data_IF_304218216392
#
_entry.id   IF_304218216392
#
_cell.length_a   1.000
_cell.length_b   1.000
_cell.length_c   1.000
_cell.angle_alpha   90.00
_cell.angle_beta   90.00
_cell.angle_gamma   90.00
#
_symmetry.space_group_name_H-M   'P 1'
#
loop_
_entity.id
_entity.type
_entity.pdbx_description
1 polymer ?
#
# COMPACT_ATOMS: atom_id res chain seq x y z
N UNK A 1 17.16 -1.30 46.77
CA UNK A 1 17.26 -2.70 45.59
C UNK A 1 16.40 -1.62 44.71
N UNK A 2 16.29 -1.03 43.55
CA UNK A 2 15.44 -0.43 42.38
C UNK A 2 15.72 -1.14 41.39
N UNK A 3 14.70 -1.89 40.69
CA UNK A 3 14.40 -2.24 39.63
C UNK A 3 14.40 -1.14 38.72
N UNK A 4 14.86 -0.91 37.89
CA UNK A 4 15.06 -0.14 36.83
C UNK A 4 14.53 -0.93 35.47
N UNK A 5 13.20 -1.43 35.38
CA UNK A 5 12.72 -1.61 33.89
C UNK A 5 12.66 -0.56 32.68
N UNK A 6 13.80 -0.99 32.46
CA UNK A 6 13.88 -0.23 30.66
C UNK A 6 13.21 -1.40 30.14
N UNK A 7 11.83 -0.36 29.58
CA UNK A 7 11.21 -0.68 28.19
C UNK A 7 12.16 -0.92 27.10
N UNK A 8 12.22 -1.84 26.26
CA UNK A 8 12.89 -2.26 24.71
C UNK A 8 12.03 -0.85 24.04
N UNK A 9 12.75 0.10 23.32
CA UNK A 9 12.19 0.96 22.31
C UNK A 9 11.47 0.43 21.20
N UNK A 10 10.60 0.58 20.83
CA UNK A 10 9.93 0.03 19.49
C UNK A 10 10.40 -0.14 18.71
N UNK A 11 10.92 -0.76 17.37
CA UNK A 11 11.62 -0.48 16.26
C UNK A 11 11.25 0.74 15.19
N UNK A 12 12.52 1.30 14.92
CA UNK A 12 11.83 2.28 14.23
C UNK A 12 10.91 2.06 13.17
N UNK A 13 9.92 2.62 13.08
CA UNK A 13 8.76 2.80 12.27
C UNK A 13 8.65 3.64 11.39
N UNK A 14 8.57 2.99 10.16
CA UNK A 14 9.05 3.83 9.00
C UNK A 14 7.47 4.35 8.69
N UNK A 15 7.25 5.89 8.14
CA UNK A 15 5.80 5.57 8.14
C UNK A 15 5.91 5.75 6.62
N UNK A 16 4.98 4.77 6.48
CA UNK A 16 4.98 4.49 5.14
C UNK A 16 3.41 5.64 4.73
N UNK A 17 3.21 6.13 3.20
CA UNK A 17 1.70 6.84 3.21
C UNK A 17 0.80 5.99 2.42
N UNK A 18 -0.47 5.99 3.41
CA UNK A 18 -1.67 5.10 3.29
C UNK A 18 -2.86 6.02 2.69
N UNK A 19 -3.05 5.43 1.21
CA UNK A 19 -4.02 6.42 0.58
C UNK A 19 -5.92 5.60 0.24
N UNK A 20 -6.48 5.66 0.05
CA UNK A 20 -8.22 5.77 -0.13
C UNK A 20 -8.85 5.66 -0.85
N UNK A 21 -9.30 4.73 -2.31
CA UNK A 21 -10.51 4.57 -2.66
C UNK A 21 -10.32 5.18 -4.05
N UNK A 22 -10.21 4.25 -4.92
CA UNK A 22 -11.02 4.03 -6.45
C UNK A 22 -12.01 2.42 -6.47
N UNK A 23 -13.11 3.04 -6.03
CA UNK A 23 -13.96 1.39 -6.59
C UNK A 23 -13.14 0.27 -7.66
N UNK A 24 -13.05 -0.91 -7.99
CA UNK A 24 -12.56 -1.13 -8.84
C UNK A 24 -12.83 -1.53 -10.37
N UNK A 25 -12.09 -0.89 -10.88
CA UNK A 25 -12.68 -0.81 -12.30
C UNK A 25 -13.30 -2.54 -12.69
N UNK A 26 -14.17 -3.11 -13.43
CA UNK A 26 -14.66 -4.26 -13.84
C UNK A 26 -13.29 -5.04 -13.91
N UNK A 27 -13.89 -6.35 -12.93
CA UNK A 27 -13.10 -7.29 -13.23
C UNK A 27 -13.64 -7.57 -14.78
N UNK A 28 -12.30 -7.63 -15.63
CA UNK A 28 -12.80 -7.93 -17.28
C UNK A 28 -14.12 -8.94 -17.42
N UNK A 29 -15.26 -8.79 -17.77
CA UNK A 29 -16.33 -9.57 -18.17
C UNK A 29 -15.80 -10.66 -19.19
N UNK A 30 -15.57 -11.53 -18.64
CA UNK A 30 -15.10 -12.50 -19.35
C UNK A 30 -16.06 -13.15 -20.59
N UNK A 31 -15.58 -12.80 -21.78
CA UNK A 31 -16.80 -12.04 -22.94
C UNK A 31 -17.11 -13.39 -22.99
N UNK A 32 -18.05 -14.03 -22.68
CA UNK A 32 -18.69 -15.42 -23.42
C UNK A 32 -19.23 -15.37 -25.33
N UNK A 33 -18.51 -14.69 -25.88
CA UNK A 33 -18.85 -14.85 -27.28
C UNK A 33 -17.77 -15.96 -28.13
N UNK A 34 -17.60 -16.60 -28.04
CA UNK A 34 -16.95 -17.60 -28.98
C UNK A 34 -18.31 -18.03 -30.13
N UNK A 35 -19.02 -17.03 -30.88
CA UNK A 35 -19.58 -17.12 -32.12
C UNK A 35 -19.87 -15.60 -32.82
N UNK A 36 -19.49 -15.55 -33.30
CA UNK A 36 -19.87 -14.81 -34.76
C UNK A 36 -18.88 -14.22 -35.83
N UNK A 37 -17.70 -14.71 -36.09
CA UNK A 37 -17.00 -15.06 -37.58
C UNK A 37 -17.78 -14.91 -38.42
N UNK A 38 -18.91 -13.81 -39.16
CA UNK A 38 -19.10 -13.69 -40.72
C UNK A 38 -19.60 -11.85 -40.78
N UNK A 39 -18.94 -11.59 -41.98
CA UNK A 39 -19.93 -10.76 -42.54
C UNK A 39 -19.67 -8.94 -41.47
N UNK A 40 -18.62 -8.09 -42.40
CA UNK A 40 -18.66 -7.79 -43.40
C UNK A 40 -17.80 -6.92 -43.77
N UNK A 41 -17.14 -6.59 -44.81
CA UNK A 41 -16.39 -5.80 -45.54
C UNK A 41 -17.14 -4.33 -45.80
N UNK A 42 -16.84 -3.35 -45.80
CA UNK A 42 -16.59 -1.73 -46.40
C UNK A 42 -16.12 -0.77 -45.58
N UNK A 43 -15.33 -0.16 -45.95
CA UNK A 43 -14.91 0.84 -46.85
C UNK A 43 -15.02 2.34 -46.49
N UNK A 44 -14.42 3.33 -46.44
CA UNK A 44 -14.17 4.62 -46.92
C UNK A 44 -14.33 5.53 -45.47
N UNK A 45 -13.36 6.15 -45.09
CA UNK A 45 -12.86 7.87 -45.48
C UNK A 45 -13.22 9.04 -45.20
N UNK A 46 -12.57 10.07 -44.64
CA UNK A 46 -12.76 11.10 -44.66
C UNK A 46 -12.53 11.72 -42.64
N UNK A 47 -11.47 12.01 -42.41
CA UNK A 47 -10.79 14.04 -42.81
C UNK A 47 -11.63 15.20 -41.73
N UNK A 48 -10.79 15.83 -41.69
CA UNK A 48 -11.08 17.38 -40.43
C UNK A 48 -10.63 17.08 -39.02
N UNK A 49 -10.18 16.90 -38.40
CA UNK A 49 -8.94 18.73 -38.84
C UNK A 49 -9.73 19.78 -37.62
N UNK A 50 -9.25 19.87 -36.52
CA UNK A 50 -9.28 21.37 -35.93
C UNK A 50 -8.39 21.33 -34.62
N UNK A 51 -7.21 22.54 -34.74
CA UNK A 51 -6.23 22.86 -34.26
C UNK A 51 -6.77 23.80 -33.34
N UNK A 52 -6.35 23.85 -32.14
CA UNK A 52 -6.68 25.10 -31.13
C UNK A 52 -5.72 24.85 -30.24
N UNK A 53 -4.76 26.02 -30.04
CA UNK A 53 -3.69 26.29 -29.73
C UNK A 53 -4.34 27.41 -27.92
N UNK A 54 -3.37 26.77 -26.49
CA UNK A 54 -3.77 27.35 -25.86
C UNK A 54 -2.35 27.80 -25.13
N UNK A 55 -2.33 29.13 -25.09
CA UNK A 55 -1.13 29.73 -24.42
C UNK A 55 -0.31 29.13 -23.14
N UNK A 56 1.47 29.72 -22.74
CA UNK A 56 2.09 29.14 -22.10
C UNK A 56 1.94 30.23 -21.45
N UNK A 57 2.13 29.85 -19.98
CA UNK A 57 2.00 31.29 -18.69
C UNK A 57 2.87 30.48 -17.70
N UNK A 58 4.27 31.86 -17.88
CA UNK A 58 5.71 31.09 -16.63
C UNK A 58 5.23 31.99 -15.77
N UNK A 59 5.66 31.79 -14.34
CA UNK A 59 5.19 32.50 -13.37
C UNK A 59 6.64 31.63 -12.79
N UNK A 60 7.34 31.87 -12.40
CA UNK A 60 9.16 32.06 -11.49
C UNK A 60 9.06 32.31 -10.42
N UNK A 61 9.37 31.29 -8.99
CA UNK A 61 9.34 31.08 -8.01
C UNK A 61 10.31 32.45 -6.74
N UNK A 62 8.82 33.04 -6.05
CA UNK A 62 9.77 33.60 -4.79
C UNK A 62 10.20 32.75 -3.87
N UNK A 63 11.80 33.24 -3.04
CA UNK A 63 12.07 32.48 -1.89
C UNK A 63 11.71 33.19 -0.79
N UNK A 64 12.19 32.59 0.41
CA UNK A 64 13.24 32.91 1.47
C UNK A 64 12.15 33.11 3.21
N UNK A 65 12.70 32.62 3.75
CA UNK A 65 12.82 32.72 5.26
C UNK A 65 12.07 31.95 5.96
N UNK A 66 12.44 31.01 7.36
CA UNK A 66 13.83 30.96 7.69
C UNK A 66 13.26 30.58 9.17
N UNK A 67 13.83 29.32 9.81
CA UNK A 67 13.79 29.26 10.97
C UNK A 67 14.82 28.94 12.25
N UNK A 68 14.99 29.72 12.71
CA UNK A 68 16.10 29.54 14.07
C UNK A 68 15.99 27.98 14.57
N UNK A 69 17.28 27.40 15.15
CA UNK A 69 16.75 26.43 16.02
C UNK A 69 18.18 26.82 17.41
N UNK A 70 17.50 27.12 18.29
CA UNK A 70 18.34 27.59 19.44
C UNK A 70 18.97 26.23 19.97
N UNK A 71 20.14 26.26 20.06
CA UNK A 71 21.09 25.56 20.57
C UNK A 71 21.17 25.25 22.70
N UNK A 72 20.77 24.75 23.04
CA UNK A 72 21.24 24.24 24.67
C UNK A 72 22.21 23.74 25.08
N UNK A 73 23.28 23.96 25.61
CA UNK A 73 24.47 23.47 26.30
C UNK A 73 24.53 22.09 27.17
N UNK A 74 25.43 21.79 26.69
CA UNK A 74 26.37 20.93 27.80
C UNK A 74 26.44 21.25 28.86
N UNK A 75 26.15 20.01 29.85
CA UNK A 75 27.10 20.11 31.52
C UNK A 75 27.78 18.81 31.31
N UNK A 76 29.26 19.14 31.63
CA UNK A 76 30.01 18.36 31.64
C UNK A 76 30.27 17.93 33.67
N UNK A 77 30.27 16.29 33.93
CA UNK A 77 30.81 16.75 35.34
C UNK A 77 31.74 15.67 35.28
N UNK A 78 32.70 15.53 35.74
CA UNK A 78 34.38 14.53 36.01
C UNK A 78 33.98 14.27 37.26
N UNK A 79 33.97 13.09 37.65
CA UNK A 79 34.53 12.62 39.16
C UNK A 79 35.21 11.50 38.77
N UNK A 80 35.98 10.96 39.89
CA UNK A 80 37.32 10.35 39.16
C UNK A 80 37.39 9.00 40.35
N UNK A 81 38.15 8.07 40.26
CA UNK A 81 38.65 6.65 40.70
C UNK A 81 38.12 5.89 41.04
N UNK A 82 37.83 4.59 41.02
CA UNK A 82 37.76 3.50 42.18
C UNK A 82 38.16 2.03 41.45
N UNK A 83 39.93 1.55 41.32
CA UNK A 83 39.76 0.21 40.96
C UNK A 83 39.21 -0.78 42.12
N UNK A 84 38.32 -1.52 41.26
CA UNK A 84 38.07 -2.90 42.02
C UNK A 84 37.75 -3.97 40.83
N UNK A 85 38.62 -4.81 40.95
CA UNK A 85 39.09 -5.98 40.31
C UNK A 85 37.43 -7.20 40.65
N UNK A 86 36.39 -6.94 40.33
CA UNK A 86 35.33 -7.90 40.22
C UNK A 86 34.78 -8.91 39.02
N UNK A 87 35.43 -9.79 38.88
CA UNK A 87 35.57 -10.90 38.02
C UNK A 87 34.01 -11.69 38.23
N UNK A 88 33.02 -11.09 37.52
CA UNK A 88 31.73 -11.51 37.41
C UNK A 88 31.37 -12.20 36.40
N UNK A 89 31.81 -13.05 36.12
CA UNK A 89 31.33 -13.85 35.07
C UNK A 89 29.75 -14.15 34.98
N UNK A 90 28.73 -13.10 34.68
CA UNK A 90 27.35 -13.06 34.43
C UNK A 90 27.58 -13.14 32.81
N UNK A 91 26.83 -14.25 32.55
CA UNK A 91 26.63 -14.46 31.18
C UNK A 91 25.65 -13.48 30.32
N UNK A 92 26.67 -13.18 29.61
CA UNK A 92 25.81 -12.22 28.33
C UNK A 92 25.36 -13.11 27.18
N UNK A 93 24.09 -13.84 27.39
CA UNK A 93 22.81 -13.99 26.16
C UNK A 93 22.79 -12.95 25.74
N UNK A 94 23.49 -12.63 24.61
CA UNK A 94 23.42 -11.95 23.23
C UNK A 94 21.85 -12.16 22.89
N UNK A 95 21.59 -12.04 23.15
CA UNK A 95 20.01 -12.45 22.80
C UNK A 95 20.23 -11.24 21.39
N UNK A 96 20.53 -11.70 20.22
CA UNK A 96 20.54 -11.00 19.03
C UNK A 96 19.14 -10.09 18.94
N UNK A 97 18.78 -8.62 19.35
CA UNK A 97 17.29 -8.08 18.98
C UNK A 97 17.82 -7.99 17.65
N UNK A 98 16.66 -8.82 17.14
CA UNK A 98 16.40 -8.98 15.24
C UNK A 98 15.17 -7.25 15.69
N UNK A 99 15.96 -6.69 14.93
CA UNK A 99 15.10 -4.97 14.90
C UNK A 99 14.35 -5.25 13.68
N UNK A 100 13.24 -5.61 14.25
CA UNK A 100 11.73 -6.15 13.23
C UNK A 100 11.72 -4.74 12.66
N UNK A 101 12.07 -4.49 11.26
CA UNK A 101 11.82 -3.29 10.66
C UNK A 101 10.50 -3.45 10.27
N UNK A 102 9.69 -2.40 10.48
CA UNK A 102 8.03 -2.06 10.21
C UNK A 102 7.32 -1.08 9.05
N UNK A 103 6.78 -1.06 8.17
CA UNK A 103 6.17 0.33 8.10
C UNK A 103 4.60 -0.13 8.80
N UNK A 104 4.45 1.84 8.79
CA UNK A 104 2.53 1.95 8.82
C UNK A 104 2.43 2.54 7.84
N UNK A 105 1.39 1.78 7.18
CA UNK A 105 -0.18 3.10 6.03
C UNK A 105 -0.89 3.50 7.22
N UNK A 106 -1.11 4.74 7.15
CA UNK A 106 -2.01 5.46 7.59
C UNK A 106 -3.00 6.38 6.89
N UNK A 107 -4.50 5.88 7.64
CA UNK A 107 -5.31 6.15 6.94
C UNK A 107 -5.92 7.38 7.38
N UNK A 108 -6.02 8.59 6.81
CA UNK A 108 -6.87 9.74 7.98
C UNK A 108 -8.40 10.18 6.99
N UNK A 109 -9.24 9.44 7.96
CA UNK A 109 -10.20 9.65 7.62
C UNK A 109 -10.96 10.64 6.94
N UNK A 110 -10.58 12.21 7.61
CA UNK A 110 -10.67 13.36 6.57
C UNK A 110 -10.66 13.11 5.03
N UNK A 111 -9.47 11.96 5.08
CA UNK A 111 -9.21 12.68 3.26
C UNK A 111 -9.09 10.78 2.97
N UNK A 112 -9.16 9.85 3.51
CA UNK A 112 -9.96 8.86 2.78
C UNK A 112 -11.11 8.66 2.79
N UNK A 113 -11.95 9.36 2.44
CA UNK A 113 -13.02 9.13 2.62
C UNK A 113 -14.14 8.73 3.51
N UNK A 114 -13.88 8.59 4.89
CA UNK A 114 -14.15 8.67 6.24
C UNK A 114 -13.90 7.28 7.04
N UNK A 115 -12.58 6.41 5.94
CA UNK A 115 -11.64 5.43 6.38
C UNK A 115 -10.70 5.53 7.43
N UNK A 116 -10.91 5.58 8.74
CA UNK A 116 -9.76 6.16 9.21
C UNK A 116 -8.52 4.51 9.97
N UNK A 117 -7.66 4.59 10.44
CA UNK A 117 -6.90 3.76 11.07
C UNK A 117 -5.56 3.24 10.08
N UNK A 118 -5.07 2.19 10.85
CA UNK A 118 -3.79 1.99 10.31
C UNK A 118 -3.29 0.67 9.58
N UNK A 119 -3.09 0.46 8.91
CA UNK A 119 -2.11 -1.19 8.06
C UNK A 119 -0.62 -0.88 8.80
N UNK A 120 -0.58 -2.38 9.83
CA UNK A 120 1.27 -2.37 10.19
C UNK A 120 1.81 -3.62 9.64
N UNK A 121 2.64 -2.87 8.92
CA UNK A 121 3.75 -4.37 8.04
C UNK A 121 4.75 -4.70 9.24
N UNK A 122 5.26 -5.87 9.80
CA UNK A 122 6.61 -5.98 10.09
C UNK A 122 6.89 -7.33 9.90
N UNK A 123 8.18 -7.50 9.48
CA UNK A 123 9.09 -8.06 8.65
C UNK A 123 9.47 -9.27 9.89
N UNK A 124 9.22 -10.54 9.18
CA UNK A 124 9.58 -11.81 10.29
C UNK A 124 11.05 -12.45 10.16
N UNK A 125 11.92 -12.23 10.99
CA UNK A 125 13.08 -12.82 11.19
C UNK A 125 13.61 -12.27 10.08
N UNK A 126 14.77 -13.46 9.36
CA UNK A 126 16.03 -13.18 8.01
C UNK A 126 15.76 -13.99 7.23
N UNK A 127 14.17 -13.46 6.91
CA UNK A 127 13.68 -14.13 5.67
C UNK A 127 13.10 -12.51 4.73
N UNK A 128 13.85 -12.28 3.44
CA UNK A 128 12.95 -11.25 2.74
C UNK A 128 11.72 -10.76 2.65
N UNK A 129 11.32 -11.45 2.30
CA UNK A 129 9.51 -11.55 1.87
C UNK A 129 8.74 -11.59 2.98
N UNK A 130 8.94 -12.48 4.05
CA UNK A 130 7.86 -12.42 4.59
C UNK A 130 7.13 -11.79 5.81
N UNK A 131 5.83 -10.94 6.13
CA UNK A 131 5.86 -10.36 6.84
C UNK A 131 4.32 -10.54 7.48
N UNK A 132 4.35 -10.08 8.81
CA UNK A 132 3.08 -10.01 9.47
C UNK A 132 2.60 -8.48 9.20
N UNK A 133 1.48 -8.69 8.79
CA UNK A 133 0.14 -7.20 8.48
C UNK A 133 -0.73 -7.67 9.72
N UNK A 134 -0.88 -6.29 10.25
CA UNK A 134 -1.92 -6.30 11.09
C UNK A 134 -3.15 -4.87 11.14
N UNK A 135 -4.19 -4.79 10.53
CA UNK A 135 -5.00 -3.88 9.92
C UNK A 135 -6.11 -3.52 11.35
N UNK A 136 -5.92 -2.00 11.76
CA UNK A 136 -6.97 -1.97 12.60
C UNK A 136 -7.63 -0.29 11.87
N UNK A 137 -8.96 -0.72 11.54
CA UNK A 137 -9.74 0.46 10.46
C UNK A 137 -11.03 0.54 10.99
N UNK A 138 -11.36 1.83 10.87
CA UNK A 138 -12.93 2.16 11.08
C UNK A 138 -13.39 2.54 9.69
N UNK A 139 -14.73 2.02 9.59
CA UNK A 139 -15.44 2.37 8.55
C UNK A 139 -16.36 2.98 8.44
N UNK A 140 -16.73 3.27 9.74
CA UNK A 140 -17.87 4.14 10.34
C UNK A 140 -18.53 5.02 9.78
N UNK A 141 -17.48 5.78 9.40
CA UNK A 141 -17.65 7.55 8.52
C UNK A 141 -17.83 6.71 7.02
N UNK A 142 -17.61 6.25 6.64
CA UNK A 142 -17.92 5.76 5.28
C UNK A 142 -18.87 5.99 4.45
N UNK A 143 -18.92 6.93 3.95
CA UNK A 143 -19.85 7.25 2.71
C UNK A 143 -20.18 6.83 1.30
N UNK A 144 -21.06 5.38 1.28
CA UNK A 144 -21.12 4.94 0.64
C UNK A 144 -22.20 5.47 -0.56
N UNK A 145 -22.60 6.46 -0.43
CA UNK A 145 -23.16 7.38 -1.67
C UNK A 145 -22.19 8.00 -2.35
N UNK A 146 -21.63 8.51 -1.58
CA UNK A 146 -20.25 9.42 -2.32
C UNK A 146 -19.29 8.69 -3.09
N UNK A 147 -18.88 7.55 -2.38
CA UNK A 147 -18.35 6.26 -3.29
C UNK A 147 -18.91 5.97 -4.56
N UNK A 148 -19.96 5.51 -4.19
CA UNK A 148 -20.57 4.72 -5.94
C UNK A 148 -20.93 6.21 -6.95
N UNK A 149 -21.22 7.55 -6.35
CA UNK A 149 -20.93 8.62 -7.16
C UNK A 149 -20.23 9.26 -7.90
N UNK A 150 -18.69 8.64 -7.03
CA UNK A 150 -17.41 8.64 -7.53
C UNK A 150 -17.40 7.72 -8.45
N UNK A 151 -17.16 6.86 -8.42
CA UNK A 151 -17.01 5.31 -9.53
C UNK A 151 -18.76 4.77 -9.80
N UNK A 152 -19.10 4.74 -11.13
CA UNK A 152 -20.59 4.13 -11.64
C UNK A 152 -20.19 2.69 -11.49
N UNK A 153 -19.09 1.98 -11.55
CA UNK A 153 -19.03 0.44 -11.24
C UNK A 153 -19.29 0.32 -9.32
N UNK A 154 -19.13 1.12 -8.79
CA UNK A 154 -19.99 0.72 -7.59
C UNK A 154 -21.55 0.90 -7.13
N UNK A 155 -22.24 -0.57 -8.46
CA UNK A 155 -23.59 -0.54 -8.58
C UNK A 155 -24.58 -1.54 -7.33
N UNK A 156 -23.63 -1.88 -6.55
CA UNK A 156 -23.86 -2.60 -5.47
C UNK A 156 -24.80 -2.06 -4.24
N UNK A 157 -25.84 -2.04 -3.94
CA UNK A 157 -26.04 -0.92 -2.60
C UNK A 157 -25.48 -1.39 -1.73
N UNK A 158 -25.46 -2.88 -1.68
CA UNK A 158 -24.90 -3.55 -0.24
C UNK A 158 -23.02 -3.99 -0.29
N UNK A 159 -22.03 -2.88 -0.04
CA UNK A 159 -20.73 -3.14 -0.28
C UNK A 159 -20.84 -3.71 1.28
N UNK A 160 -19.68 -4.65 1.21
CA UNK A 160 -19.43 -5.67 2.81
C UNK A 160 -17.93 -5.90 2.35
N UNK A 161 -17.05 -6.53 1.54
CA UNK A 161 -15.83 -6.45 1.34
C UNK A 161 -15.03 -5.10 0.52
N UNK A 162 -14.28 -5.13 0.81
CA UNK A 162 -13.51 -4.35 0.51
C UNK A 162 -11.54 -4.30 -0.08
N UNK A 163 -11.43 -4.58 -1.69
CA UNK A 163 -10.15 -5.11 -1.76
C UNK A 163 -9.12 -4.34 -1.54
N UNK A 164 -7.88 -4.53 -1.30
CA UNK A 164 -6.30 -4.08 -1.40
C UNK A 164 -5.31 -4.51 -1.70
N UNK A 165 -4.27 -3.28 -2.19
CA UNK A 165 -3.28 -4.14 -2.93
C UNK A 165 -2.15 -2.73 -2.92
N UNK A 166 -1.38 -3.18 -3.09
CA UNK A 166 0.07 -2.44 -3.52
C UNK A 166 0.26 -1.13 -4.75
N UNK A 167 0.28 -0.41 -4.66
CA UNK A 167 0.39 0.75 -5.96
C UNK A 167 1.58 1.32 -5.98
N UNK A 168 2.25 1.29 -6.96
CA UNK A 168 3.50 1.49 -7.70
C UNK A 168 3.95 3.20 -7.35
N UNK A 169 2.70 3.84 -7.45
CA UNK A 169 3.06 5.31 -7.40
C UNK A 169 2.37 5.99 -6.30
N UNK A 170 2.63 7.54 -5.82
CA UNK A 170 1.88 8.11 -5.00
C UNK A 170 2.59 9.61 -5.44
N UNK A 171 1.54 10.38 -5.90
CA UNK A 171 2.20 11.86 -6.51
C UNK A 171 1.19 13.09 -5.22
N UNK A 172 0.77 12.83 -4.55
CA UNK A 172 0.22 13.87 -3.35
C UNK A 172 1.51 13.85 -2.39
N UNK A 173 1.42 15.39 -1.80
CA UNK A 173 1.86 15.62 -0.53
C UNK A 173 0.87 15.63 0.47
N UNK A 174 -0.04 14.80 0.46
CA UNK A 174 -0.88 14.53 1.60
C UNK A 174 -0.74 12.62 1.98
N UNK A 175 -0.59 12.25 3.21
CA UNK A 175 -0.60 10.77 3.49
C UNK A 175 -1.39 10.12 2.79
N UNK A 176 -2.87 10.67 2.67
CA UNK A 176 -4.33 10.00 1.94
C UNK A 176 -4.74 10.93 1.51
N UNK A 177 -5.56 10.36 0.29
CA UNK A 177 -6.50 10.86 -0.67
C UNK A 177 -7.76 9.98 -1.01
N UNK A 178 -8.42 10.35 -1.41
CA UNK A 178 -9.88 9.75 -2.24
C UNK A 178 -9.96 10.01 -3.40
N UNK A 179 -10.77 9.18 -4.04
CA UNK A 179 -11.60 9.58 -5.37
C UNK A 179 -10.99 9.18 -6.57
N UNK A 180 -10.57 10.14 -7.39
CA UNK A 180 -10.27 10.91 -8.69
C UNK A 180 -8.66 10.91 -8.24
N UNK A 181 -8.35 10.78 -7.02
CA UNK A 181 -6.65 11.10 -6.79
C UNK A 181 -6.09 9.48 -6.84
N UNK A 182 -7.00 8.70 -6.44
CA UNK A 182 -6.18 7.39 -6.39
C UNK A 182 -6.28 6.50 -8.19
N UNK A 183 -6.75 7.34 -8.82
CA UNK A 183 -6.31 7.19 -10.01
C UNK A 183 -5.83 6.58 -10.70
N UNK A 184 -5.04 5.32 -11.84
CA UNK A 184 -3.80 4.40 -12.35
C UNK A 184 -2.98 5.72 -12.87
N UNK A 185 -3.44 6.70 -13.15
CA UNK A 185 -2.71 7.79 -13.55
C UNK A 185 -1.73 8.10 -12.54
N UNK A 186 -2.42 8.50 -11.32
CA UNK A 186 -1.51 9.34 -10.46
C UNK A 186 -0.94 7.82 -9.17
N UNK A 187 -1.53 6.86 -9.21
CA UNK A 187 -0.67 5.34 -8.01
C UNK A 187 -0.52 4.98 -8.82
N UNK A 188 -0.15 4.63 -10.40
CA UNK A 188 0.39 3.25 -10.83
C UNK A 188 -0.77 2.26 -10.62
N UNK A 189 0.08 0.78 -11.47
CA UNK A 189 -0.63 -0.16 -11.13
C UNK A 189 -0.41 -0.82 -9.81
N UNK A 190 -0.75 -2.38 -9.83
CA UNK A 190 -0.70 -3.34 -8.96
C UNK A 190 1.05 -3.62 -8.38
N UNK A 191 1.68 -3.61 -7.98
CA UNK A 191 3.20 -4.41 -7.70
C UNK A 191 3.77 -5.78 -7.83
N UNK A 192 4.24 -5.75 -9.23
CA UNK A 192 4.52 -7.13 -9.12
C UNK A 192 5.91 -7.24 -10.22
N UNK A 193 6.94 -7.30 -9.42
CA UNK A 193 8.04 -7.67 -9.84
C UNK A 193 8.18 -9.23 -10.63
N UNK A 194 7.70 -10.18 -9.98
CA UNK A 194 7.35 -11.57 -10.36
C UNK A 194 6.64 -11.80 -12.17
N UNK A 195 6.09 -10.50 -12.14
CA UNK A 195 5.10 -11.28 -13.37
C UNK A 195 4.24 -12.06 -13.46
N UNK A 196 3.70 -11.95 -12.15
CA UNK A 196 2.43 -12.87 -11.88
C UNK A 196 0.97 -12.59 -12.91
N UNK A 197 1.55 -10.96 -13.49
CA UNK A 197 0.63 -10.93 -14.21
C UNK A 197 -1.19 -10.63 -14.45
N UNK A 198 -1.56 -10.50 -13.10
CA UNK A 198 -3.08 -10.08 -13.23
C UNK A 198 -3.61 -8.43 -13.71
N UNK A 199 -4.90 -8.87 -14.10
CA UNK A 199 -5.00 -7.69 -14.42
C UNK A 199 -4.75 -6.09 -14.86
N UNK A 200 -4.39 -6.09 -13.35
CA UNK A 200 -3.59 -4.52 -12.63
C UNK A 200 -2.82 -4.47 -12.25
N UNK A 201 -1.75 -5.61 -12.93
CA UNK A 201 0.19 -6.12 -12.70
C UNK A 201 0.41 -4.28 -13.45
N UNK A 202 1.81 -3.67 -12.70
CA UNK A 202 2.12 -2.86 -13.33
C UNK A 202 2.77 -3.36 -14.76
N UNK A 203 2.58 -4.50 -15.16
CA UNK A 203 3.55 -5.23 -16.19
C UNK A 203 2.15 -5.92 -17.18
N UNK A 204 0.93 -5.08 -16.92
CA UNK A 204 -0.17 -6.00 -17.48
C UNK A 204 -0.03 -5.60 -19.19
N UNK A 205 0.53 -4.50 -19.66
CA UNK A 205 0.45 -4.34 -20.73
C UNK A 205 2.11 -5.17 -21.90
N UNK A 206 2.41 -5.27 -21.01
CA UNK A 206 3.42 -6.34 -21.65
C UNK A 206 2.88 -7.00 -22.22
N UNK A 207 3.83 -7.79 -23.47
CA UNK A 207 2.95 -8.98 -24.26
C UNK A 207 3.59 -10.37 -23.22
N UNK A 208 4.53 -10.52 -22.52
CA UNK A 208 4.73 -11.13 -21.30
C UNK A 208 3.29 -11.68 -20.53
N UNK A 209 2.95 -10.95 -20.00
CA UNK A 209 1.63 -10.32 -19.22
C UNK A 209 0.32 -10.64 -19.65
N UNK A 210 0.44 -10.07 -20.91
CA UNK A 210 -1.13 -9.99 -21.73
C UNK A 210 -1.67 -11.69 -21.86
N UNK A 211 -0.63 -12.33 -21.87
CA UNK A 211 -1.17 -13.68 -22.16
C UNK A 211 -1.76 -14.33 -20.97
N UNK A 212 -1.10 -14.14 -19.80
CA UNK A 212 -1.23 -15.03 -18.52
C UNK A 212 -2.59 -13.69 -17.60
N UNK A 213 -2.88 -12.62 -18.14
CA UNK A 213 -3.61 -12.05 -17.51
C UNK A 213 -5.17 -13.08 -17.42
N UNK A 214 -5.92 -13.20 -18.70
CA UNK A 214 -7.01 -14.08 -18.54
C UNK A 214 -7.08 -15.24 -17.57
N UNK A 215 -5.88 -16.02 -16.89
CA UNK A 215 -5.50 -17.46 -16.57
C UNK A 215 -4.80 -16.68 -15.07
N UNK A 216 -4.95 -15.42 -14.42
CA UNK A 216 -4.73 -15.28 -12.96
C UNK A 216 -5.87 -15.03 -12.40
N UNK A 217 -5.67 -15.81 -11.40
CA UNK A 217 -6.71 -16.60 -10.50
C UNK A 217 -5.81 -16.42 -9.07
N UNK A 218 -5.48 -15.20 -8.54
CA UNK A 218 -5.19 -15.02 -7.14
C UNK A 218 -6.13 -15.58 -6.10
N UNK A 219 -6.11 -16.41 -5.16
CA UNK A 219 -6.91 -16.53 -4.48
C UNK A 219 -5.75 -17.28 -2.94
N UNK A 220 -6.69 -17.16 -1.84
CA UNK A 220 -5.60 -17.54 -0.23
C UNK A 220 -5.53 -18.91 -0.54
N UNK A 221 -6.36 -19.55 -1.55
CA UNK A 221 -6.13 -21.29 -1.57
C UNK A 221 -4.86 -21.42 -2.70
N UNK A 222 -4.48 -20.56 -3.32
CA UNK A 222 -3.73 -21.00 -4.29
C UNK A 222 -2.50 -20.39 -4.09
N UNK A 223 -2.46 -19.50 -3.33
CA UNK A 223 -1.66 -18.87 -2.69
C UNK A 223 -0.36 -19.31 -2.09
N UNK A 224 -1.28 -19.92 -1.02
CA UNK A 224 -1.05 -21.28 0.08
C UNK A 224 0.07 -22.54 -0.54
N UNK A 225 -0.40 -22.58 -1.70
CA UNK A 225 0.38 -23.55 -2.49
C UNK A 225 1.33 -23.16 -3.22
N UNK A 226 1.03 -22.13 -4.09
CA UNK A 226 2.65 -21.19 -4.58
C UNK A 226 2.39 -19.85 -4.35
N UNK A 227 3.17 -18.99 -3.32
CA UNK A 227 3.12 -17.40 -3.28
C UNK A 227 3.47 -16.84 -4.77
N UNK A 228 4.00 -17.02 -5.84
CA UNK A 228 4.31 -16.71 -6.89
C UNK A 228 3.13 -16.51 -8.27
N UNK A 229 2.28 -17.29 -7.93
CA UNK A 229 0.97 -17.53 -8.67
C UNK A 229 0.12 -15.88 -8.61
N UNK A 230 0.46 -15.41 -7.34
CA UNK A 230 -0.49 -14.17 -7.24
C UNK A 230 1.18 -12.77 -6.73
N UNK A 231 0.37 -11.77 -7.38
CA UNK A 231 1.45 -10.30 -7.45
C UNK A 231 1.36 -10.43 -6.23
N UNK A 232 2.59 -9.57 -6.10
CA UNK A 232 3.05 -9.44 -4.76
C UNK A 232 2.46 -7.99 -3.69
N UNK A 233 1.98 -7.49 -4.90
CA UNK A 233 0.79 -5.91 -4.45
C UNK A 233 -0.02 -6.50 -4.51
N UNK A 234 -0.90 -7.88 -5.03
CA UNK A 234 -2.57 -8.33 -4.81
C UNK A 234 -2.60 -9.13 -3.63
N UNK A 235 -2.41 -8.13 -2.21
CA UNK A 235 -2.99 -8.61 -0.97
C UNK A 235 -4.29 -9.03 -0.78
N UNK A 236 -5.23 -8.25 -1.22
CA UNK A 236 -6.80 -9.10 -1.07
C UNK A 236 -6.73 -10.52 -1.54
N UNK A 237 -5.90 -10.85 -2.90
CA UNK A 237 -6.45 -12.01 -3.55
C UNK A 237 -4.74 -13.21 -2.34
N UNK A 238 -4.05 -12.52 -2.06
CA UNK A 238 -3.55 -13.36 -1.27
C UNK A 238 -4.01 -13.82 0.17
N UNK A 239 -4.53 -12.82 1.29
CA UNK A 239 -4.84 -12.90 2.51
C UNK A 239 -5.97 -12.70 2.96
N UNK A 240 -6.75 -12.04 1.35
CA UNK A 240 -8.54 -11.79 1.76
C UNK A 240 -8.80 -10.08 1.80
N UNK A 241 -9.78 -10.17 1.53
CA UNK A 241 -10.46 -8.48 1.32
C UNK A 241 -10.51 -8.37 2.83
N UNK A 242 -10.98 -6.80 2.90
CA UNK A 242 -11.33 -6.38 4.44
C UNK A 242 -12.57 -6.30 4.40
N UNK A 243 -13.10 -6.95 5.79
CA UNK A 243 -14.55 -7.14 6.11
C UNK A 243 -14.73 -6.58 7.08
N UNK A 244 -15.26 -5.15 7.17
CA UNK A 244 -16.44 -4.32 8.34
C UNK A 244 -16.76 -5.16 9.03
N UNK A 245 -17.02 -5.15 10.30
CA UNK A 245 -18.29 -6.05 11.12
C UNK A 245 -18.99 -5.65 11.34
N UNK A 246 -20.04 -5.80 12.30
CA UNK A 246 -21.52 -5.00 12.47
C UNK A 246 -21.15 -3.40 13.02
N UNK A 247 -20.02 -3.41 13.81
CA UNK A 247 -19.45 -2.04 14.35
C UNK A 247 -18.74 -1.01 13.16
N UNK A 248 -18.56 -1.55 12.16
CA UNK A 248 -18.04 -1.10 11.02
C UNK A 248 -16.24 -1.08 11.12
N UNK A 249 -16.10 -1.85 11.99
CA UNK A 249 -14.47 -2.07 11.84
C UNK A 249 -14.12 -3.02 11.60
N UNK A 250 -12.46 -3.41 11.20
CA UNK A 250 -11.79 -4.29 10.51
C UNK A 250 -10.55 -4.32 12.07
N UNK A 251 -10.56 -5.00 12.45
CA UNK A 251 -9.34 -5.49 13.48
C UNK A 251 -9.06 -7.16 13.17
N UNK A 252 -7.66 -7.40 12.22
CA UNK A 252 -7.12 -8.94 11.54
C UNK A 252 -5.90 -8.58 11.34
N UNK A 253 -5.00 -9.83 11.40
CA UNK A 253 -3.79 -10.32 11.01
C UNK A 253 -3.17 -11.40 10.25
N UNK A 254 -2.30 -11.25 9.72
CA UNK A 254 -2.14 -12.17 8.57
C UNK A 254 0.09 -12.48 8.67
N UNK A 255 -0.51 -13.40 8.09
CA UNK A 255 1.73 -13.59 7.35
C UNK A 255 1.41 -13.99 6.03
N UNK A 256 2.40 -12.81 5.20
CA UNK A 256 2.46 -13.08 4.23
C UNK A 256 3.36 -13.64 3.76
N UNK A 257 3.47 -14.73 3.39
CA UNK A 257 5.03 -15.33 2.70
C UNK A 257 6.23 -14.33 1.66
N UNK A 258 5.22 -13.85 0.77
CA UNK A 258 5.89 -12.95 -0.12
C UNK A 258 5.44 -11.52 -0.44
N UNK A 259 5.00 -11.03 0.66
CA UNK A 259 5.26 -9.87 0.62
C UNK A 259 6.50 -8.70 0.57
N UNK A 260 6.34 -7.70 -0.44
CA UNK A 260 7.59 -7.08 -0.74
C UNK A 260 8.63 -6.61 -0.03
N UNK A 261 10.03 -7.55 -0.03
CA UNK A 261 11.43 -6.98 0.73
C UNK A 261 10.87 -5.59 1.59
N UNK A 262 12.30 -5.48 2.05
CA UNK A 262 12.26 -4.63 3.01
C UNK A 262 12.73 -3.01 2.06
N UNK A 263 13.84 -3.85 1.47
CA UNK A 263 14.75 -2.90 -0.03
C UNK A 263 13.88 -2.34 -0.98
N UNK A 264 12.97 -3.71 -1.40
CA UNK A 264 11.92 -3.75 -2.55
C UNK A 264 11.02 -1.69 -1.76
N UNK A 265 10.53 -2.05 -0.64
CA UNK A 265 9.99 -0.48 -0.23
C UNK A 265 10.26 0.92 -0.80
N UNK A 266 9.45 1.50 -1.68
CA UNK A 266 9.87 3.24 -2.03
C UNK A 266 8.64 3.75 -1.21
N UNK A 267 9.32 5.34 -0.93
CA UNK A 267 8.15 6.14 -0.60
C UNK A 267 6.81 6.85 -1.42
N UNK A 268 7.00 6.27 -2.51
CA UNK A 268 5.99 6.53 -3.92
C UNK A 268 5.26 5.34 -3.78
N UNK A 269 5.56 3.99 -2.98
CA UNK A 269 4.78 2.68 -2.57
C UNK A 269 3.41 3.32 -1.55
N UNK A 270 1.98 3.25 -1.96
CA UNK A 270 0.91 3.12 -1.17
C UNK A 270 -0.07 2.00 -1.39
N UNK A 271 -0.74 1.73 -0.36
CA UNK A 271 -1.68 0.64 -0.38
C UNK A 271 -3.37 1.47 -0.33
N UNK A 272 -4.04 1.06 -1.53
CA UNK A 272 -5.20 1.37 -1.84
C UNK A 272 -6.47 0.38 -1.43
N UNK A 273 -7.19 0.96 -0.89
CA UNK A 273 -8.69 -0.20 -0.69
C UNK A 273 -9.34 0.49 -1.61
N UNK A 274 -9.98 -0.88 -1.98
CA UNK A 274 -11.01 -1.02 -3.44
C UNK A 274 -12.91 -0.78 -2.93
N UNK A 275 -13.81 -0.40 -2.92
CA UNK A 275 -15.00 -0.91 -3.02
C UNK A 275 -15.59 -1.95 -3.69
#
# INVERSE_FOLDING_TARGET
>A
MGWLHLQPSPPATHHQKGTFLVCGGPAPKLNSTAQQLRSSSNRSTDEGGHSQTLPLSTSTPQSLHGFLCQQFPNASASVMFGTSKIVLLCGAALGALVNAQGFVYRFDGQRSAGIDGTVLVEYVGNGPTEAKISAELDFSRLDLDAVRKADGNCTNANITEFKWHIHVKWNSTNTSESFGQCSKNLTGNHYDPLKACGPFSEFADTDECKAKVKSYNCTPARYAKDPAVCEKGDLSGKVGAFKPDAKKKVKTHWVDKNFPTEEENTPEWNIIIHA
#
